data_IF_966584801772
#
_entry.id   IF_966584801772
#
_cell.length_a   1.000
_cell.length_b   1.000
_cell.length_c   1.000
_cell.angle_alpha   90.00
_cell.angle_beta   90.00
_cell.angle_gamma   90.00
#
_symmetry.space_group_name_H-M   'P 1'
#
loop_
_entity.id
_entity.type
_entity.pdbx_description
1 polymer ?
#
# COMPACT_ATOMS: atom_id res chain seq x y z
N UNK A 1 -40.41 -56.28 -16.03
CA UNK A 1 -39.56 -56.97 -16.67
C UNK A 1 -38.25 -55.86 -16.47
N UNK A 2 -37.50 -57.02 -15.83
CA UNK A 2 -36.28 -56.27 -16.19
C UNK A 2 -35.72 -54.72 -15.29
N UNK A 3 -35.67 -55.29 -13.40
CA UNK A 3 -35.19 -54.27 -12.42
C UNK A 3 -33.76 -54.97 -12.37
N UNK A 4 -32.82 -54.11 -13.14
CA UNK A 4 -31.53 -54.05 -13.49
C UNK A 4 -31.06 -53.44 -11.93
N UNK A 5 -30.23 -54.61 -11.11
CA UNK A 5 -29.62 -54.33 -9.91
C UNK A 5 -28.54 -53.03 -10.50
N UNK A 6 -28.89 -51.89 -10.25
CA UNK A 6 -27.81 -50.97 -10.51
C UNK A 6 -26.81 -51.38 -8.96
N UNK A 7 -25.20 -50.80 -9.72
CA UNK A 7 -24.43 -51.44 -8.88
C UNK A 7 -24.05 -50.05 -8.04
N UNK A 8 -23.73 -50.16 -6.59
CA UNK A 8 -23.20 -49.58 -5.34
C UNK A 8 -22.52 -48.21 -5.50
N UNK A 9 -22.07 -48.40 -6.81
CA UNK A 9 -20.89 -47.41 -6.85
C UNK A 9 -22.34 -46.26 -8.28
N UNK A 10 -22.59 -47.02 -8.94
CA UNK A 10 -23.91 -46.57 -9.63
C UNK A 10 -24.92 -45.55 -8.88
N UNK A 11 -25.33 -45.66 -7.54
CA UNK A 11 -26.23 -45.12 -7.37
C UNK A 11 -25.33 -44.32 -6.01
N UNK A 12 -24.08 -44.34 -5.58
CA UNK A 12 -23.38 -43.28 -4.98
C UNK A 12 -23.57 -42.44 -6.27
N UNK A 13 -23.45 -42.75 -7.59
CA UNK A 13 -23.41 -41.48 -8.76
C UNK A 13 -24.57 -40.82 -8.64
N UNK A 14 -25.77 -41.62 -8.67
CA UNK A 14 -26.95 -41.22 -9.22
C UNK A 14 -27.05 -39.97 -7.82
N UNK A 15 -27.10 -40.38 -6.58
CA UNK A 15 -27.12 -39.60 -5.35
C UNK A 15 -26.45 -38.41 -5.84
N UNK A 16 -25.31 -38.55 -5.43
CA UNK A 16 -24.07 -37.03 -6.18
C UNK A 16 -25.25 -36.31 -6.69
N UNK A 17 -25.35 -36.99 -8.74
CA UNK A 17 -25.81 -35.85 -9.54
C UNK A 17 -27.03 -34.94 -8.93
N UNK A 18 -28.22 -36.46 -8.07
CA UNK A 18 -29.37 -35.95 -7.43
C UNK A 18 -29.07 -34.63 -6.58
N UNK A 19 -27.89 -34.73 -5.91
CA UNK A 19 -27.68 -33.72 -4.54
C UNK A 19 -27.78 -31.95 -5.40
N UNK A 20 -26.79 -32.20 -6.54
CA UNK A 20 -26.16 -31.27 -7.48
C UNK A 20 -27.67 -30.87 -8.17
N UNK A 21 -28.64 -31.39 -8.70
CA UNK A 21 -29.83 -31.05 -9.13
C UNK A 21 -30.88 -30.33 -8.13
N UNK A 22 -30.84 -30.66 -6.84
CA UNK A 22 -31.77 -29.86 -5.87
C UNK A 22 -31.06 -28.50 -5.36
N UNK A 23 -29.74 -28.62 -5.24
CA UNK A 23 -28.88 -27.52 -5.01
C UNK A 23 -28.62 -27.91 -3.62
N UNK A 24 -28.02 -29.35 -2.68
CA UNK A 24 -27.67 -29.20 -1.42
C UNK A 24 -26.42 -29.85 -1.37
N UNK A 25 -25.86 -28.63 -0.87
CA UNK A 25 -24.04 -28.09 -0.62
C UNK A 25 -24.21 -28.91 0.25
N UNK A 26 -24.85 -29.18 1.36
CA UNK A 26 -24.18 -30.19 2.50
C UNK A 26 -24.08 -31.68 2.08
N UNK A 27 -24.78 -32.10 1.53
CA UNK A 27 -25.14 -33.43 0.87
C UNK A 27 -23.43 -33.74 -0.19
N UNK A 28 -23.72 -32.59 -0.70
CA UNK A 28 -22.16 -32.55 -1.70
C UNK A 28 -20.78 -32.42 -1.02
N UNK A 29 -21.44 -31.77 -0.29
CA UNK A 29 -19.42 -31.31 1.04
C UNK A 29 -19.25 -32.83 1.11
N UNK A 30 -20.51 -33.41 2.02
CA UNK A 30 -20.09 -35.00 2.60
C UNK A 30 -19.84 -36.39 1.40
N UNK A 31 -20.57 -35.89 0.62
CA UNK A 31 -19.96 -36.70 -0.26
C UNK A 31 -18.78 -36.85 -0.90
N UNK A 32 -18.32 -36.07 -1.49
CA UNK A 32 -17.14 -34.83 -1.75
C UNK A 32 -15.61 -35.59 -0.77
N UNK A 33 -16.10 -35.43 0.45
CA UNK A 33 -15.23 -35.56 1.40
C UNK A 33 -14.81 -37.32 1.40
N UNK A 34 -15.82 -38.27 1.14
CA UNK A 34 -15.73 -39.56 1.53
C UNK A 34 -15.18 -40.28 -0.17
N UNK A 35 -15.39 -39.01 -1.16
CA UNK A 35 -15.10 -39.75 -2.56
C UNK A 35 -14.86 -39.07 -3.81
N UNK A 36 -14.10 -38.17 -3.56
CA UNK A 36 -13.55 -37.23 -4.69
C UNK A 36 -13.59 -37.46 -6.05
N UNK A 37 -13.45 -38.62 -6.71
CA UNK A 37 -13.27 -39.45 -7.80
C UNK A 37 -14.58 -39.01 -8.47
N UNK A 38 -15.96 -38.87 -7.33
CA UNK A 38 -17.05 -38.30 -8.27
C UNK A 38 -17.10 -37.20 -8.70
N UNK A 39 -16.35 -36.16 -8.97
CA UNK A 39 -16.46 -34.48 -9.01
C UNK A 39 -16.99 -34.50 -10.53
N UNK A 40 -15.53 -35.22 -11.83
CA UNK A 40 -16.01 -35.57 -12.94
C UNK A 40 -16.97 -36.67 -13.92
N UNK A 41 -17.34 -37.63 -12.59
CA UNK A 41 -18.08 -38.87 -13.29
C UNK A 41 -19.35 -38.36 -13.83
N UNK A 42 -19.98 -38.87 -14.70
CA UNK A 42 -21.07 -39.14 -15.59
C UNK A 42 -22.15 -39.73 -15.67
N UNK A 43 -23.29 -39.27 -15.75
CA UNK A 43 -24.45 -39.72 -15.79
C UNK A 43 -24.58 -40.45 -16.65
N UNK A 44 -25.68 -42.12 -17.32
CA UNK A 44 -26.00 -42.51 -18.52
C UNK A 44 -25.88 -41.69 -19.67
N UNK A 45 -26.16 -40.75 -19.39
CA UNK A 45 -26.73 -39.21 -20.22
C UNK A 45 -25.22 -38.20 -20.29
N UNK A 46 -24.19 -38.85 -20.16
CA UNK A 46 -23.16 -37.65 -20.18
C UNK A 46 -23.18 -36.69 -19.24
N UNK A 47 -24.32 -36.73 -18.51
CA UNK A 47 -24.20 -35.16 -17.22
C UNK A 47 -23.43 -35.39 -16.46
N UNK A 48 -22.59 -34.34 -16.10
CA UNK A 48 -21.98 -34.11 -14.56
C UNK A 48 -22.59 -33.36 -13.53
N UNK A 49 -22.44 -33.28 -12.38
CA UNK A 49 -22.67 -33.11 -11.49
C UNK A 49 -22.49 -31.13 -11.67
N UNK A 50 -21.51 -30.33 -12.40
CA UNK A 50 -21.60 -28.91 -12.92
C UNK A 50 -23.35 -29.18 -13.40
N UNK A 51 -23.04 -29.35 -14.11
CA UNK A 51 -24.19 -29.69 -15.48
C UNK A 51 -25.86 -29.65 -14.66
N UNK A 52 -25.81 -30.08 -13.70
CA UNK A 52 -27.09 -30.42 -13.34
C UNK A 52 -27.62 -28.94 -12.39
N UNK A 53 -26.27 -28.60 -11.40
CA UNK A 53 -26.34 -27.32 -10.74
C UNK A 53 -26.66 -26.51 -11.72
N UNK A 54 -25.95 -26.18 -13.08
CA UNK A 54 -25.91 -24.90 -14.34
C UNK A 54 -27.46 -25.41 -14.65
N UNK A 55 -27.95 -26.12 -15.06
CA UNK A 55 -29.39 -26.42 -15.34
C UNK A 55 -30.61 -25.76 -14.75
N UNK A 56 -30.25 -26.14 -13.14
CA UNK A 56 -31.58 -25.75 -11.99
C UNK A 56 -30.84 -24.51 -11.43
N UNK A 57 -30.03 -23.43 -11.85
CA UNK A 57 -29.92 -22.59 -11.53
C UNK A 57 -28.71 -22.31 -9.87
N UNK A 58 -28.29 -23.41 -9.90
CA UNK A 58 -27.84 -23.39 -8.15
C UNK A 58 -26.00 -22.89 -8.29
N UNK A 59 -25.99 -21.56 -7.97
CA UNK A 59 -24.87 -20.87 -8.04
C UNK A 59 -23.67 -21.07 -7.15
N UNK A 60 -24.63 -21.34 -5.81
CA UNK A 60 -23.57 -21.83 -4.89
C UNK A 60 -22.69 -23.56 -5.08
N UNK A 61 -24.00 -24.16 -5.28
CA UNK A 61 -23.38 -25.57 -6.17
C UNK A 61 -22.55 -25.45 -7.38
N UNK A 62 -22.43 -24.91 -8.12
CA UNK A 62 -21.90 -24.25 -9.01
C UNK A 62 -20.13 -23.96 -8.63
N UNK A 63 -20.34 -22.93 -7.70
CA UNK A 63 -19.09 -22.08 -7.23
C UNK A 63 -18.35 -23.39 -6.34
N UNK A 64 -19.30 -24.66 -5.71
CA UNK A 64 -18.66 -25.62 -4.79
C UNK A 64 -17.76 -26.41 -5.77
N UNK A 65 -18.18 -26.94 -6.48
CA UNK A 65 -17.80 -27.91 -7.95
C UNK A 65 -16.68 -26.84 -8.46
N UNK A 66 -16.32 -26.11 -8.81
CA UNK A 66 -15.21 -25.36 -8.99
C UNK A 66 -14.32 -24.94 -8.32
N UNK A 67 -14.59 -25.10 -7.20
CA UNK A 67 -13.38 -24.93 -6.01
C UNK A 67 -12.51 -26.40 -5.75
N UNK A 68 -13.54 -26.95 -6.34
CA UNK A 68 -13.14 -28.38 -6.15
C UNK A 68 -12.45 -28.48 -7.43
N UNK A 69 -12.19 -28.30 -8.20
CA UNK A 69 -11.02 -28.04 -9.70
C UNK A 69 -11.79 -29.41 -10.55
N UNK A 70 -13.63 -29.05 -10.33
CA UNK A 70 -14.33 -30.02 -11.77
C UNK A 70 -13.57 -29.60 -13.12
N UNK A 71 -13.76 -30.36 -13.44
CA UNK A 71 -13.43 -30.35 -15.23
C UNK A 71 -15.01 -29.75 -16.06
N UNK A 72 -14.64 -28.24 -16.70
CA UNK A 72 -15.89 -27.24 -17.14
C UNK A 72 -15.70 -28.21 -18.46
N UNK A 73 -14.98 -28.79 -19.04
CA UNK A 73 -14.84 -29.29 -20.89
C UNK A 73 -15.35 -30.43 -20.73
N UNK A 74 -16.07 -31.36 -19.96
CA UNK A 74 -17.10 -32.30 -20.07
C UNK A 74 -18.10 -32.02 -20.85
N UNK A 75 -18.29 -32.80 -21.41
CA UNK A 75 -19.92 -32.53 -22.70
C UNK A 75 -20.65 -33.39 -22.51
N UNK A 76 -21.90 -33.33 -22.49
CA UNK A 76 -23.15 -34.65 -22.57
C UNK A 76 -23.48 -35.06 -24.12
N UNK A 77 -24.12 -35.77 -24.13
CA UNK A 77 -24.45 -36.73 -25.52
C UNK A 77 -25.04 -35.80 -26.61
N UNK A 78 -25.13 -34.33 -25.79
CA UNK A 78 -25.77 -33.66 -27.02
C UNK A 78 -24.91 -32.40 -27.40
N UNK A 79 -23.52 -32.96 -26.73
CA UNK A 79 -22.07 -32.08 -26.84
C UNK A 79 -22.10 -30.57 -26.43
N UNK A 80 -23.34 -30.12 -25.44
CA UNK A 80 -23.14 -29.38 -24.24
C UNK A 80 -22.38 -29.51 -23.08
N UNK A 81 -21.37 -28.38 -23.29
CA UNK A 81 -21.01 -28.05 -21.63
C UNK A 81 -21.52 -27.67 -20.70
N UNK A 82 -21.39 -26.98 -19.63
CA UNK A 82 -21.95 -26.59 -18.34
C UNK A 82 -22.27 -25.43 -18.86
N UNK A 83 -21.87 -24.51 -19.80
CA UNK A 83 -21.55 -22.91 -19.94
C UNK A 83 -22.90 -23.34 -20.90
N UNK A 84 -22.60 -23.88 -21.93
CA UNK A 84 -23.97 -24.18 -22.91
C UNK A 84 -25.04 -24.32 -22.68
N UNK A 85 -25.35 -24.67 -21.11
CA UNK A 85 -26.54 -25.28 -20.65
C UNK A 85 -26.72 -23.91 -19.74
N UNK A 86 -25.85 -23.23 -18.81
CA UNK A 86 -26.27 -21.96 -18.35
C UNK A 86 -26.82 -20.97 -19.44
N UNK A 87 -26.18 -20.73 -20.27
CA UNK A 87 -26.59 -19.82 -21.57
C UNK A 87 -27.85 -20.05 -21.93
N UNK A 88 -28.26 -21.65 -22.36
CA UNK A 88 -29.39 -21.68 -22.57
C UNK A 88 -30.91 -21.83 -22.01
N UNK A 89 -30.23 -21.66 -20.41
CA UNK A 89 -31.44 -21.21 -19.79
C UNK A 89 -31.63 -19.94 -18.40
N UNK A 90 -30.43 -19.01 -19.52
CA UNK A 90 -30.43 -17.62 -18.91
C UNK A 90 -29.69 -17.38 -17.58
N UNK A 91 -29.35 -18.37 -17.21
CA UNK A 91 -28.79 -17.80 -15.83
C UNK A 91 -27.30 -17.38 -16.12
N UNK A 92 -27.24 -15.52 -16.61
CA UNK A 92 -26.14 -14.95 -16.45
C UNK A 92 -25.45 -14.86 -15.57
N UNK A 93 -25.42 -15.44 -14.51
CA UNK A 93 -24.66 -15.08 -13.29
C UNK A 93 -23.79 -16.72 -12.99
N UNK A 94 -24.29 -17.74 -13.43
CA UNK A 94 -23.76 -18.81 -14.06
C UNK A 94 -22.85 -18.82 -15.11
N UNK A 95 -23.40 -18.59 -16.35
CA UNK A 95 -22.58 -18.01 -17.54
C UNK A 95 -21.16 -17.24 -17.03
N UNK A 96 -21.66 -16.28 -16.84
CA UNK A 96 -20.17 -15.38 -16.81
C UNK A 96 -19.31 -16.44 -15.70
N UNK A 97 -19.85 -16.73 -14.32
CA UNK A 97 -18.52 -17.73 -13.13
C UNK A 97 -17.74 -18.70 -14.34
N UNK A 98 -18.77 -19.37 -15.05
CA UNK A 98 -17.90 -20.53 -15.96
C UNK A 98 -17.53 -20.20 -17.48
N UNK A 99 -17.66 -19.43 -17.55
CA UNK A 99 -16.69 -18.12 -18.78
C UNK A 99 -15.46 -17.93 -17.90
N UNK A 100 -15.53 -16.86 -17.06
CA UNK A 100 -14.39 -16.49 -16.42
C UNK A 100 -13.14 -16.83 -15.93
N UNK A 101 -13.39 -18.74 -15.60
CA UNK A 101 -12.33 -19.24 -14.74
C UNK A 101 -11.23 -20.23 -15.61
N UNK A 102 -11.77 -19.57 -17.24
CA UNK A 102 -10.10 -20.35 -17.74
C UNK A 102 -8.68 -19.89 -17.29
N UNK A 103 -8.18 -20.60 -16.64
CA UNK A 103 -6.79 -20.15 -16.25
C UNK A 103 -6.16 -18.62 -15.40
N UNK A 104 -6.05 -19.24 -14.09
CA UNK A 104 -5.29 -18.41 -13.49
C UNK A 104 -5.84 -16.64 -13.06
N UNK A 105 -7.19 -16.28 -12.48
CA UNK A 105 -6.80 -15.75 -11.10
C UNK A 105 -8.13 -16.05 -10.47
N UNK A 106 -8.08 -16.20 -8.95
CA UNK A 106 -9.42 -15.54 -7.93
C UNK A 106 -9.94 -14.42 -8.73
N UNK A 107 -10.74 -13.99 -8.69
CA UNK A 107 -11.70 -12.55 -9.02
C UNK A 107 -10.91 -11.93 -8.39
N UNK A 108 -10.37 -10.58 -8.00
CA UNK A 108 -9.59 -9.83 -7.19
C UNK A 108 -10.48 -9.23 -5.95
N UNK A 109 -12.28 -9.89 -6.64
CA UNK A 109 -13.06 -9.30 -5.16
C UNK A 109 -13.36 -10.33 -4.20
N UNK A 110 -13.18 -11.30 -4.74
CA UNK A 110 -13.52 -13.07 -3.44
C UNK A 110 -12.50 -13.27 -3.03
N UNK A 111 -10.57 -12.77 -3.20
CA UNK A 111 -10.18 -13.24 -2.08
C UNK A 111 -10.18 -12.71 -0.69
N UNK A 112 -10.69 -13.44 0.11
CA UNK A 112 -10.83 -13.71 1.54
C UNK A 112 -9.22 -13.68 2.34
N UNK A 113 -8.55 -13.65 1.28
CA UNK A 113 -6.68 -13.74 1.63
C UNK A 113 -6.68 -11.66 1.49
N UNK A 114 -6.90 -11.18 2.53
CA UNK A 114 -6.69 -10.00 2.73
C UNK A 114 -4.80 -9.99 2.22
N UNK A 115 -4.79 -9.76 0.78
CA UNK A 115 -4.04 -9.04 0.20
C UNK A 115 -3.81 -7.89 0.79
N UNK A 116 -2.57 -7.99 1.82
CA UNK A 116 -2.03 -6.55 2.41
C UNK A 116 -1.58 -6.14 1.05
N UNK A 117 -2.16 -4.95 0.64
CA UNK A 117 -2.14 -4.03 -0.99
C UNK A 117 -0.75 -3.43 0.14
N UNK A 118 0.44 -3.52 -0.26
CA UNK A 118 1.44 -2.99 0.18
C UNK A 118 1.40 -1.73 -1.06
N UNK A 119 0.73 -0.61 0.39
CA UNK A 119 1.04 0.51 -0.36
C UNK A 119 2.32 1.00 -0.66
N UNK A 120 2.72 1.32 -2.34
CA UNK A 120 3.64 1.64 -2.88
C UNK A 120 4.20 3.35 -1.89
N UNK A 121 4.08 3.69 -0.95
CA UNK A 121 4.40 4.49 -0.13
C UNK A 121 4.45 4.03 1.19
N UNK A 122 3.96 2.74 1.66
CA UNK A 122 4.25 2.39 2.71
C UNK A 122 6.32 1.25 2.62
N UNK A 123 6.31 1.31 1.57
CA UNK A 123 7.76 0.95 1.93
C UNK A 123 8.70 2.11 2.04
N UNK A 124 9.33 1.88 3.73
CA UNK A 124 9.81 2.67 4.37
C UNK A 124 11.16 2.49 4.59
N UNK A 125 12.30 3.15 4.11
CA UNK A 125 14.01 2.29 4.51
C UNK A 125 14.22 2.31 6.27
N UNK A 126 13.12 3.41 7.12
CA UNK A 126 12.94 3.46 8.09
C UNK A 126 12.32 2.72 9.17
N UNK A 127 12.20 2.28 10.06
CA UNK A 127 11.70 1.76 11.12
C UNK A 127 11.21 3.43 12.02
N UNK A 128 10.20 3.60 11.88
CA UNK A 128 9.50 5.16 12.56
C UNK A 128 9.98 5.30 13.92
N UNK A 129 10.20 4.40 14.77
CA UNK A 129 10.34 4.16 16.06
C UNK A 129 9.60 5.29 16.76
N UNK A 130 8.26 5.67 17.04
CA UNK A 130 7.43 6.77 17.21
C UNK A 130 7.58 6.78 18.47
N UNK A 131 8.01 5.99 19.66
CA UNK A 131 8.11 5.70 21.19
C UNK A 131 9.31 6.42 21.43
N UNK A 132 10.10 6.49 20.47
CA UNK A 132 11.02 7.83 20.51
C UNK A 132 11.44 8.85 20.67
N UNK A 133 10.07 9.63 19.60
CA UNK A 133 9.65 10.83 19.93
C UNK A 133 9.39 11.52 20.98
N UNK A 134 8.75 11.82 22.09
CA UNK A 134 8.57 11.81 23.21
C UNK A 134 9.85 11.85 24.53
N UNK A 135 10.73 11.04 24.09
CA UNK A 135 12.53 10.96 24.79
C UNK A 135 13.74 11.80 24.07
N UNK A 136 13.21 13.15 24.79
CA UNK A 136 14.26 14.00 24.41
C UNK A 136 15.39 13.88 24.78
N UNK A 137 16.22 13.02 25.83
CA UNK A 137 17.49 13.13 25.98
C UNK A 137 18.03 12.26 24.96
N UNK A 138 17.45 10.99 24.52
CA UNK A 138 17.74 10.17 23.21
C UNK A 138 17.74 10.77 21.97
N UNK A 139 16.65 11.89 21.63
CA UNK A 139 16.68 12.16 20.46
C UNK A 139 18.06 13.62 20.32
N UNK A 140 17.92 14.02 21.75
CA UNK A 140 19.35 15.37 21.64
C UNK A 140 20.34 14.12 21.23
N UNK A 141 21.03 13.06 21.96
CA UNK A 141 21.74 12.39 22.15
C UNK A 141 22.24 11.41 20.66
N UNK A 142 21.38 11.77 19.94
CA UNK A 142 21.27 11.16 18.42
C UNK A 142 21.93 12.14 17.50
N UNK A 143 21.52 13.53 18.30
CA UNK A 143 22.14 14.88 16.91
C UNK A 143 22.89 14.56 17.04
N UNK A 144 23.76 14.99 18.02
CA UNK A 144 25.39 14.76 18.07
C UNK A 144 26.49 13.35 17.41
N UNK A 145 25.29 12.61 17.38
CA UNK A 145 26.05 11.09 17.21
C UNK A 145 26.36 11.28 15.81
N UNK A 146 27.84 10.41 15.62
CA UNK A 146 28.49 10.46 14.41
C UNK A 146 27.99 9.47 13.32
N UNK A 147 27.11 8.20 13.43
CA UNK A 147 26.56 7.41 12.53
C UNK A 147 25.03 8.07 12.00
N UNK A 148 24.51 9.72 12.77
CA UNK A 148 23.07 10.14 12.49
C UNK A 148 23.60 10.62 11.11
N UNK A 149 21.78 10.46 10.01
CA UNK A 149 22.02 10.96 8.84
C UNK A 149 20.99 11.93 9.01
N UNK A 150 21.23 12.74 8.00
CA UNK A 150 19.95 13.98 8.24
C UNK A 150 20.38 14.20 6.59
N UNK A 151 18.78 14.32 6.06
CA UNK A 151 18.16 15.17 4.75
C UNK A 151 18.37 16.63 5.26
N UNK A 152 19.05 17.35 4.41
CA UNK A 152 18.56 18.70 4.18
C UNK A 152 17.64 19.20 3.39
N UNK A 153 16.72 20.10 3.58
CA UNK A 153 15.72 20.94 2.97
C UNK A 153 15.87 21.84 3.06
N UNK A 154 15.46 22.97 1.93
CA UNK A 154 15.46 24.45 1.77
C UNK A 154 14.19 24.61 0.74
N UNK A 155 13.30 25.37 1.39
CA UNK A 155 11.75 25.64 0.63
C UNK A 155 11.44 24.37 0.26
N UNK A 156 10.50 23.41 0.95
CA UNK A 156 10.57 21.85 1.44
C UNK A 156 10.76 21.32 -0.41
N UNK A 157 12.67 21.72 -0.37
CA UNK A 157 12.90 20.47 -1.74
C UNK A 157 13.95 20.12 -0.75
N UNK A 158 14.28 18.77 -1.23
CA UNK A 158 15.33 17.94 -0.62
C UNK A 158 16.92 18.48 -1.29
N UNK A 159 17.22 18.62 -0.50
CA UNK A 159 19.37 18.33 -1.06
C UNK A 159 19.33 16.82 -1.59
N UNK A 160 19.52 17.09 -2.90
CA UNK A 160 19.62 15.66 -3.82
C UNK A 160 21.74 15.44 -4.55
N UNK A 161 22.37 14.93 -4.66
CA UNK A 161 22.94 14.58 -5.95
C UNK A 161 23.30 13.62 -6.87
N UNK A 162 24.00 13.95 -8.13
CA UNK A 162 23.51 13.14 -9.25
C UNK A 162 25.01 11.77 -8.75
N UNK A 163 24.38 10.72 -8.68
CA UNK A 163 25.16 9.50 -8.60
C UNK A 163 25.37 8.66 -9.23
N UNK A 164 26.55 8.07 -9.58
CA UNK A 164 26.85 6.67 -10.89
C UNK A 164 27.71 5.80 -9.72
N UNK A 165 27.03 4.65 -9.19
CA UNK A 165 28.08 4.05 -8.91
C UNK A 165 28.75 3.19 -10.16
N UNK A 166 30.24 2.59 -9.89
CA UNK A 166 31.05 2.02 -10.56
C UNK A 166 30.25 1.17 -11.55
N UNK A 167 29.29 0.54 -11.04
CA UNK A 167 29.15 -1.12 -11.10
C UNK A 167 27.78 -1.16 -12.62
N UNK A 168 27.25 0.57 -12.90
CA UNK A 168 26.68 0.13 -14.41
C UNK A 168 26.71 1.42 -14.96
N UNK A 169 26.56 1.08 -16.51
CA UNK A 169 26.82 2.30 -17.69
C UNK A 169 25.29 2.51 -17.93
N UNK A 170 24.90 3.41 -16.47
CA UNK A 170 23.62 3.72 -16.74
C UNK A 170 23.33 4.91 -16.57
N UNK A 171 22.12 5.71 -17.23
CA UNK A 171 22.06 7.44 -16.93
C UNK A 171 22.42 7.84 -15.42
N UNK A 172 22.65 9.15 -15.02
CA UNK A 172 23.02 9.61 -13.71
C UNK A 172 21.76 9.45 -12.71
N UNK A 173 21.71 8.79 -12.01
CA UNK A 173 20.85 9.04 -11.42
C UNK A 173 20.21 10.16 -10.25
N UNK A 174 19.74 10.52 -9.80
CA UNK A 174 19.39 11.39 -8.71
C UNK A 174 18.39 10.46 -7.59
N UNK A 175 19.64 10.64 -6.41
CA UNK A 175 20.26 9.80 -4.75
C UNK A 175 20.31 11.43 -3.84
N UNK A 176 19.32 11.10 -2.92
CA UNK A 176 19.38 11.68 -1.88
C UNK A 176 21.01 12.03 -1.15
N UNK A 177 21.24 13.14 -1.18
CA UNK A 177 22.39 13.52 -0.19
C UNK A 177 22.03 13.72 1.38
N UNK A 178 22.72 12.27 1.84
CA UNK A 178 22.87 12.12 2.95
C UNK A 178 24.28 12.54 3.38
N UNK A 179 23.57 13.41 5.06
CA UNK A 179 24.47 14.20 5.69
C UNK A 179 24.81 13.71 6.73
N UNK A 180 25.93 14.19 7.59
CA UNK A 180 26.18 13.85 8.86
C UNK A 180 26.45 15.13 9.95
N UNK A 181 26.71 14.48 11.04
CA UNK A 181 26.32 16.04 12.27
C UNK A 181 27.92 16.84 11.83
N UNK A 182 28.94 16.60 11.19
CA UNK A 182 29.97 17.43 10.80
C UNK A 182 29.42 18.32 10.09
N UNK A 183 28.10 18.00 8.87
CA UNK A 183 28.23 19.10 7.81
C UNK A 183 27.28 19.84 8.42
N UNK A 184 26.25 19.70 9.30
CA UNK A 184 25.14 20.15 9.75
C UNK A 184 25.32 20.99 11.46
N UNK A 185 26.29 20.54 12.02
CA UNK A 185 26.60 20.85 13.20
C UNK A 185 26.50 23.27 13.46
N UNK A 186 26.57 23.63 12.97
CA UNK A 186 26.54 25.23 12.61
C UNK A 186 25.52 25.57 12.50
N UNK A 187 24.14 24.87 12.05
CA UNK A 187 22.78 24.72 11.87
C UNK A 187 21.77 24.49 12.79
N UNK A 188 22.61 23.41 13.41
CA UNK A 188 22.30 22.81 14.86
C UNK A 188 22.17 23.43 16.10
N UNK A 189 23.86 24.41 16.05
CA UNK A 189 23.62 25.32 16.80
C UNK A 189 22.47 26.67 16.92
N UNK A 190 21.95 26.91 15.82
CA UNK A 190 20.77 28.08 15.54
C UNK A 190 19.40 27.94 15.33
N UNK A 191 18.87 27.16 16.77
CA UNK A 191 17.86 26.27 16.94
C UNK A 191 16.57 26.89 16.80
N UNK A 192 16.52 28.43 16.41
CA UNK A 192 15.24 28.81 16.44
C UNK A 192 14.95 29.46 14.79
N UNK A 193 15.98 29.05 13.92
CA UNK A 193 15.96 29.13 12.41
C UNK A 193 15.56 28.23 11.40
N UNK A 194 15.84 26.43 12.36
CA UNK A 194 15.91 25.53 11.65
C UNK A 194 14.94 24.53 11.89
N UNK A 195 13.90 23.69 11.16
CA UNK A 195 12.92 23.04 11.26
C UNK A 195 13.40 21.31 11.51
N UNK A 196 13.66 20.87 12.75
CA UNK A 196 14.20 19.47 12.82
C UNK A 196 13.16 18.53 13.51
N UNK A 197 13.35 17.70 11.99
CA UNK A 197 12.25 16.42 12.61
C UNK A 197 12.90 14.77 12.55
N UNK A 198 12.56 14.01 13.53
CA UNK A 198 12.80 12.66 13.91
C UNK A 198 12.17 11.93 12.62
N UNK A 199 12.92 11.10 11.68
CA UNK A 199 12.57 10.53 10.31
C UNK A 199 12.30 9.30 11.38
N UNK A 200 12.99 7.89 11.47
CA UNK A 200 13.17 7.14 12.30
C UNK A 200 14.56 6.65 12.87
N UNK A 201 14.90 5.50 12.72
CA UNK A 201 16.23 4.66 11.96
C UNK A 201 16.43 3.43 11.39
N UNK A 202 17.85 3.33 10.98
CA UNK A 202 17.67 2.13 10.02
C UNK A 202 16.66 0.38 10.42
N UNK A 203 16.41 0.12 9.32
CA UNK A 203 16.14 -1.48 9.72
C UNK A 203 16.72 -2.47 10.33
N UNK A 204 18.03 -2.43 9.36
CA UNK A 204 19.36 -2.89 9.92
C UNK A 204 19.86 -2.15 11.02
N UNK A 205 20.13 -2.60 12.36
CA UNK A 205 21.44 -3.20 12.96
C UNK A 205 22.41 -2.98 12.60
N UNK A 206 23.38 -2.12 12.18
CA UNK A 206 24.80 -1.83 11.48
C UNK A 206 25.53 -3.44 13.10
N UNK A 207 25.99 -4.02 13.02
CA UNK A 207 27.05 -5.20 13.83
C UNK A 207 28.05 -4.39 13.70
N UNK A 208 28.79 -3.68 13.47
CA UNK A 208 30.12 -3.24 12.95
C UNK A 208 30.22 -2.28 14.09
N UNK A 209 29.00 -1.19 14.54
CA UNK A 209 29.16 -0.31 15.93
C UNK A 209 29.38 -0.86 17.09
N UNK A 210 28.61 -2.29 17.27
CA UNK A 210 29.06 -2.93 18.27
C UNK A 210 30.18 -3.11 18.78
N UNK A 211 31.60 -3.30 17.92
CA UNK A 211 33.03 -3.19 18.00
C UNK A 211 33.78 -1.97 18.96
N UNK A 212 32.64 -0.96 18.54
CA UNK A 212 33.67 0.01 19.26
C UNK A 212 32.90 0.53 20.86
N UNK A 213 32.02 -0.31 21.26
CA UNK A 213 31.60 0.08 22.60
C UNK A 213 32.96 -0.48 23.50
N UNK A 214 33.36 1.28 23.27
CA UNK A 214 34.31 1.63 24.70
C UNK A 214 33.15 2.51 25.69
N UNK A 215 33.34 2.13 27.03
CA UNK A 215 32.40 2.52 27.58
C UNK A 215 32.19 4.03 27.72
N UNK A 216 30.72 4.23 26.93
CA UNK A 216 29.69 5.47 27.13
C UNK A 216 28.24 5.03 27.44
N UNK A 217 27.82 6.43 27.83
CA UNK A 217 26.01 5.95 27.72
C UNK A 217 25.18 5.29 26.84
N UNK A 218 25.00 4.14 26.49
CA UNK A 218 23.62 3.72 26.12
C UNK A 218 23.72 3.71 24.81
N UNK A 219 24.93 2.83 23.88
CA UNK A 219 25.32 2.88 22.93
C UNK A 219 23.89 1.88 22.24
N UNK A 220 22.53 1.93 22.04
CA UNK A 220 21.84 1.28 21.50
C UNK A 220 21.98 0.41 20.06
N UNK A 221 22.81 0.92 19.36
CA UNK A 221 23.30 0.60 17.68
C UNK A 221 22.43 0.93 17.16
N UNK A 222 21.38 2.02 17.25
CA UNK A 222 20.38 2.35 16.15
C UNK A 222 21.42 3.50 15.37
N UNK A 223 20.98 3.91 14.17
CA UNK A 223 21.31 4.49 13.24
C UNK A 223 19.70 5.50 13.00
N UNK A 224 19.99 6.89 13.35
CA UNK A 224 19.20 7.49 13.69
C UNK A 224 19.02 8.55 12.05
N UNK A 225 17.83 8.72 11.81
CA UNK A 225 17.92 9.72 10.70
C UNK A 225 16.84 11.18 11.04
N UNK A 226 17.19 12.39 10.19
CA UNK A 226 16.45 13.23 10.51
C UNK A 226 16.35 14.25 9.41
N UNK A 227 15.59 14.79 9.43
CA UNK A 227 15.02 16.24 8.23
C UNK A 227 15.22 17.49 8.88
N UNK A 228 16.43 17.78 8.25
CA UNK A 228 16.32 19.52 8.64
C UNK A 228 16.02 20.56 7.62
N UNK A 229 14.85 20.87 7.96
CA UNK A 229 14.68 22.54 7.20
C UNK A 229 15.45 23.47 7.87
N UNK A 230 16.23 24.24 6.43
CA UNK A 230 16.94 25.44 6.56
C UNK A 230 16.02 26.61 5.87
N UNK A 231 16.51 27.94 6.66
CA UNK A 231 16.25 29.13 5.62
C UNK A 231 17.04 29.13 4.32
N UNK A 232 16.37 30.19 3.13
CA UNK A 232 17.08 30.08 1.99
C UNK A 232 18.50 30.72 1.75
N UNK A 233 19.09 31.75 3.06
CA UNK A 233 20.07 32.49 2.71
C UNK A 233 20.93 30.95 3.16
N UNK A 234 20.91 30.56 4.35
CA UNK A 234 21.66 29.25 4.85
C UNK A 234 22.19 27.94 3.87
N UNK A 235 20.94 28.32 3.03
CA UNK A 235 20.66 26.97 2.10
C UNK A 235 21.62 27.44 0.25
N UNK A 236 22.04 28.88 0.13
CA UNK A 236 22.94 29.32 -0.26
C UNK A 236 24.05 29.18 -0.15
N UNK A 237 24.43 29.42 1.34
CA UNK A 237 25.76 28.90 1.72
C UNK A 237 26.11 27.44 1.70
N UNK A 238 25.40 26.48 2.05
CA UNK A 238 25.60 25.05 2.15
C UNK A 238 25.77 24.88 0.45
N UNK A 239 25.31 25.36 -0.78
CA UNK A 239 25.38 25.17 -1.90
C UNK A 239 26.80 25.09 -2.26
N UNK A 240 27.02 26.84 -1.80
CA UNK A 240 28.57 26.92 -2.22
C UNK A 240 29.90 26.06 -1.92
N UNK A 241 29.40 25.71 -0.73
CA UNK A 241 30.36 24.78 -0.12
C UNK A 241 30.15 23.16 -0.56
N UNK A 242 28.96 22.72 -1.02
CA UNK A 242 29.08 21.82 -1.62
C UNK A 242 28.30 21.41 -2.89
N UNK A 243 29.69 21.79 -4.40
CA UNK A 243 29.31 22.24 -5.46
C UNK A 243 28.70 20.69 -6.15
N UNK A 244 28.68 19.33 -5.74
CA UNK A 244 28.29 18.41 -6.02
C UNK A 244 26.49 18.31 -5.95
N UNK A 245 26.15 19.23 -5.07
CA UNK A 245 24.48 18.78 -4.31
C UNK A 245 23.65 19.99 -4.76
N UNK A 246 22.45 19.41 -5.21
CA UNK A 246 21.40 20.84 -5.43
C UNK A 246 20.10 20.69 -4.57
N UNK A 247 19.73 21.11 -4.54
CA UNK A 247 18.13 21.29 -4.09
C UNK A 247 16.91 20.83 -5.39
N UNK A 248 16.47 19.69 -5.12
CA UNK A 248 15.21 18.79 -6.22
C UNK A 248 13.92 19.73 -6.16
N UNK A 249 13.90 21.15 -7.66
CA UNK A 249 12.98 21.51 -7.89
C UNK A 249 12.81 21.74 -8.88
N UNK A 250 11.41 21.37 -9.89
CA UNK A 250 10.53 21.81 -8.64
C UNK A 250 9.82 20.81 -8.59
N UNK A 251 8.81 20.23 -7.22
CA UNK A 251 8.76 18.74 -7.04
C UNK A 251 8.06 17.76 -7.58
N UNK A 252 7.07 18.61 -8.42
CA UNK A 252 6.31 17.38 -9.34
C UNK A 252 6.96 17.79 -11.05
N UNK A 253 7.80 16.80 -11.89
CA UNK A 253 7.69 15.40 -11.46
C UNK A 253 8.99 14.97 -11.26
N UNK A 254 9.70 16.34 -10.26
CA UNK A 254 11.46 15.37 -10.08
C UNK A 254 11.28 14.92 -8.86
N UNK A 255 10.16 14.55 -8.02
CA UNK A 255 10.35 13.84 -6.75
C UNK A 255 10.51 12.29 -7.67
N UNK A 256 9.69 12.25 -8.66
CA UNK A 256 9.68 10.61 -9.07
C UNK A 256 10.63 10.63 -10.15
N UNK A 257 11.52 11.23 -9.61
CA UNK A 257 13.28 10.62 -10.32
C UNK A 257 13.87 9.71 -9.33
N UNK A 258 13.61 9.85 -7.86
CA UNK A 258 13.66 9.08 -6.62
C UNK A 258 13.99 7.75 -6.64
N UNK A 259 14.32 7.05 -5.92
CA UNK A 259 14.06 5.75 -5.90
C UNK A 259 12.58 5.49 -4.45
N UNK A 260 12.20 4.63 -4.88
CA UNK A 260 11.03 4.21 -4.05
C UNK A 260 11.02 4.41 -2.43
N UNK A 261 12.14 4.00 -2.00
CA UNK A 261 12.63 3.78 -0.61
C UNK A 261 13.23 5.27 -0.49
N UNK A 262 13.80 6.06 -0.80
CA UNK A 262 14.48 7.11 -0.40
C UNK A 262 12.98 8.19 -0.99
N UNK A 263 11.90 7.95 -1.84
CA UNK A 263 10.76 9.05 -2.26
C UNK A 263 9.91 8.64 -1.21
N UNK A 264 10.14 7.49 -0.54
CA UNK A 264 8.63 7.43 1.15
C UNK A 264 9.65 8.70 1.98
N UNK A 265 10.80 8.38 2.33
CA UNK A 265 11.58 9.30 3.51
C UNK A 265 11.18 10.58 2.96
N UNK A 266 11.68 11.01 1.84
CA UNK A 266 11.00 12.64 1.32
C UNK A 266 9.34 12.96 1.55
N UNK A 267 8.61 11.51 1.15
CA UNK A 267 7.32 12.20 1.46
C UNK A 267 6.70 12.57 2.82
N UNK A 268 7.64 11.40 3.45
CA UNK A 268 7.31 11.52 4.95
C UNK A 268 7.91 13.38 5.57
N UNK A 269 9.15 13.48 5.44
CA UNK A 269 10.21 14.59 5.80
C UNK A 269 10.00 16.01 5.26
N UNK A 270 9.24 16.21 3.69
CA UNK A 270 8.58 16.89 3.34
C UNK A 270 6.61 17.09 3.91
N UNK A 271 6.12 16.30 4.11
CA UNK A 271 5.00 16.63 4.14
C UNK A 271 4.60 17.20 5.51
N UNK A 272 5.94 16.47 6.98
CA UNK A 272 5.86 17.18 8.11
C UNK A 272 6.74 18.76 8.05
N UNK A 273 7.60 18.71 7.39
CA UNK A 273 7.79 20.14 7.03
C UNK A 273 6.61 21.23 6.15
N UNK A 274 5.99 20.75 5.31
CA UNK A 274 5.07 21.66 4.76
C UNK A 274 4.19 22.08 6.18
N UNK A 275 3.58 20.96 6.90
CA UNK A 275 2.55 21.17 7.53
C UNK A 275 3.31 22.08 8.78
N UNK A 276 4.83 22.26 9.10
CA UNK A 276 5.24 23.41 10.19
C UNK A 276 5.44 24.43 9.43
N UNK A 277 5.29 25.00 7.86
CA UNK A 277 5.71 25.92 7.18
C UNK A 277 4.14 26.64 7.21
N UNK A 278 2.90 25.83 7.14
CA UNK A 278 1.64 26.67 7.43
C UNK A 278 0.64 26.72 8.61
N UNK A 279 1.35 25.80 9.21
CA UNK A 279 0.70 25.67 10.70
C UNK A 279 1.52 26.10 11.96
N UNK A 280 2.28 27.29 12.19
CA UNK A 280 2.41 28.00 12.85
C UNK A 280 1.59 28.35 14.01
N UNK A 281 0.40 28.74 13.99
CA UNK A 281 -0.77 28.92 14.94
C UNK A 281 -1.57 28.20 15.20
N UNK A 282 -2.46 28.02 16.53
CA UNK A 282 -2.75 27.56 17.01
C UNK A 282 -4.14 27.66 16.25
N UNK A 283 -5.06 26.58 15.29
CA UNK A 283 -5.99 26.59 15.05
C UNK A 283 -7.22 26.78 16.20
N UNK A 284 -7.28 26.72 17.17
CA UNK A 284 -9.02 26.87 17.89
C UNK A 284 -8.72 28.24 18.65
N UNK A 285 -7.45 29.08 18.59
CA UNK A 285 -7.31 30.21 19.61
C UNK A 285 -6.12 31.16 19.03
N UNK A 286 -5.81 31.19 17.82
CA UNK A 286 -5.07 31.68 16.92
C UNK A 286 -3.54 32.04 17.83
N UNK A 287 -3.16 31.48 18.80
CA UNK A 287 -1.76 32.09 19.46
C UNK A 287 -0.45 31.16 18.52
N UNK A 288 -0.05 31.79 18.91
CA UNK A 288 1.86 31.30 18.39
C UNK A 288 1.39 29.47 19.39
N UNK A 289 2.00 28.52 18.73
CA UNK A 289 2.61 27.25 18.79
C UNK A 289 4.21 26.76 18.94
N UNK A 290 4.39 26.36 19.52
CA UNK A 290 5.90 25.47 19.79
C UNK A 290 5.94 24.05 19.01
N UNK A 291 6.73 23.81 18.42
CA UNK A 291 6.90 22.32 18.46
C UNK A 291 7.65 21.64 19.29
N UNK A 292 6.96 20.02 19.32
CA UNK A 292 7.46 18.65 20.14
C UNK A 292 7.17 17.22 19.74
N UNK A 293 7.22 16.77 20.51
CA UNK A 293 7.30 15.11 20.12
C UNK A 293 8.13 15.01 18.52
N UNK A 294 9.47 15.08 18.78
CA UNK A 294 10.12 14.95 17.28
C UNK A 294 9.70 15.54 16.29
N UNK A 295 9.23 16.78 16.05
CA UNK A 295 8.67 17.29 15.01
C UNK A 295 7.00 16.68 14.94
N UNK A 296 6.96 15.71 15.35
CA UNK A 296 5.40 15.73 15.05
C UNK A 296 4.34 15.85 16.10
N UNK A 297 4.38 17.03 16.50
CA UNK A 297 3.45 17.53 17.44
C UNK A 297 3.71 19.32 17.74
N UNK A 298 2.51 20.11 17.54
CA UNK A 298 2.60 21.32 17.75
C UNK A 298 1.87 21.40 19.08
N UNK A 299 2.32 22.04 20.09
CA UNK A 299 2.06 23.09 21.59
C UNK A 299 1.59 24.09 21.56
N UNK A 300 0.12 24.57 21.57
CA UNK A 300 -0.61 25.78 21.74
C UNK A 300 0.53 26.23 23.12
N UNK A 301 1.04 27.33 22.67
CA UNK A 301 1.64 28.23 24.18
C UNK A 301 0.57 29.34 25.38
N UNK A 302 -0.28 29.14 24.51
CA UNK A 302 -1.62 29.51 25.78
C UNK A 302 -2.31 28.73 26.35
N UNK A 303 -1.94 28.99 27.84
CA UNK A 303 -2.31 28.00 28.80
C UNK A 303 -3.41 27.24 29.36
N UNK A 304 -4.65 28.04 28.91
CA UNK A 304 -6.14 28.22 28.89
C UNK A 304 -6.47 27.09 27.87
N UNK A 305 -6.27 27.05 26.73
CA UNK A 305 -6.70 27.06 25.64
C UNK A 305 -7.34 25.47 25.03
N UNK A 306 -8.64 25.46 24.86
CA UNK A 306 -9.23 24.48 24.41
C UNK A 306 -8.33 22.83 24.06
N UNK A 307 -7.15 23.54 23.24
CA UNK A 307 -6.30 22.49 22.15
C UNK A 307 -5.63 22.11 23.23
N UNK A 308 -5.22 21.93 24.90
CA UNK A 308 -4.30 21.50 25.89
C UNK A 308 -5.42 20.18 26.48
N UNK A 309 -6.54 20.41 26.69
CA UNK A 309 -7.28 19.52 27.16
C UNK A 309 -7.63 18.46 26.38
N UNK A 310 -7.26 17.43 26.52
CA UNK A 310 -7.30 16.19 25.64
C UNK A 310 -6.64 15.48 24.57
N UNK A 311 -6.97 14.78 23.58
CA UNK A 311 -6.21 14.74 22.52
C UNK A 311 -6.73 15.16 21.72
N UNK A 312 -6.35 16.17 20.42
CA UNK A 312 -7.27 16.65 19.66
C UNK A 312 -6.19 17.17 18.05
N UNK A 313 -7.20 16.86 17.04
CA UNK A 313 -6.02 16.69 15.70
C UNK A 313 -5.47 17.96 15.36
N UNK A 314 -5.41 18.85 15.91
CA UNK A 314 -5.18 20.49 15.60
C UNK A 314 -3.35 20.43 16.15
N UNK A 315 -3.43 19.39 17.07
CA UNK A 315 -1.53 19.44 17.52
C UNK A 315 -0.85 18.17 16.68
N UNK A 316 -1.62 18.01 15.78
CA UNK A 316 -1.06 16.34 14.97
C UNK A 316 -0.58 17.13 13.17
N UNK A 317 0.05 16.12 12.57
CA UNK A 317 0.42 16.36 11.19
C UNK A 317 -0.81 15.85 10.48
N UNK A 318 -1.20 16.91 9.47
CA UNK A 318 -2.57 16.82 8.44
C UNK A 318 -1.85 15.37 7.47
N UNK A 319 -2.82 14.53 7.13
CA UNK A 319 -2.70 13.80 6.19
C UNK A 319 -4.16 13.82 5.35
N UNK A 320 -4.07 14.58 4.48
CA UNK A 320 -5.21 14.41 3.03
C UNK A 320 -5.61 13.32 1.90
N UNK A 321 -6.74 12.04 2.50
CA UNK A 321 -6.53 11.30 1.63
C UNK A 321 -7.88 11.76 0.43
N UNK A 322 -6.86 11.07 -0.81
CA UNK A 322 -7.12 11.12 -2.25
C UNK A 322 -7.73 10.05 -2.74
N UNK A 323 -8.50 9.98 -3.64
CA UNK A 323 -8.76 8.73 -4.23
C UNK A 323 -8.18 8.98 -5.52
N UNK A 324 -8.03 8.09 -5.99
CA UNK A 324 -7.03 8.12 -7.58
C UNK A 324 -7.95 6.87 -8.25
N UNK A 325 -8.86 6.87 -9.22
CA UNK A 325 -9.46 5.94 -9.65
C UNK A 325 -9.56 5.85 -11.35
N UNK A 326 -9.24 4.47 -11.51
CA UNK A 326 -8.83 3.92 -13.16
C UNK A 326 -10.68 3.57 -12.84
N UNK A 327 -11.17 4.23 -13.78
CA UNK A 327 -12.73 3.74 -14.50
C UNK A 327 -12.71 3.02 -15.74
N UNK A 328 -13.08 2.00 -15.71
CA UNK A 328 -12.79 0.98 -16.97
C UNK A 328 -14.62 1.51 -17.43
N UNK A 329 -14.56 1.08 -18.70
CA UNK A 329 -15.75 1.38 -19.51
C UNK A 329 -16.41 -0.04 -19.26
N UNK A 330 -17.93 -0.37 -19.21
CA UNK A 330 -18.66 -1.58 -19.17
C UNK A 330 -18.18 -2.47 -19.79
N UNK A 331 -17.72 -2.29 -21.65
CA UNK A 331 -17.47 -3.18 -22.32
C UNK A 331 -16.16 -3.82 -21.86
N UNK A 332 -15.13 -3.38 -21.10
CA UNK A 332 -13.85 -4.06 -20.48
C UNK A 332 -12.87 -3.31 -21.88
N UNK A 333 -12.98 -2.57 -22.48
CA UNK A 333 -12.05 -2.24 -23.66
C UNK A 333 -11.32 -1.08 -23.15
N UNK A 334 -12.32 0.21 -22.55
CA UNK A 334 -11.88 1.46 -22.93
C UNK A 334 -11.52 1.85 -21.48
N UNK A 335 -10.99 2.74 -21.38
CA UNK A 335 -10.76 3.53 -19.90
C UNK A 335 -11.21 5.26 -19.51
N UNK A 336 -11.43 5.35 -18.60
CA UNK A 336 -11.89 7.25 -18.69
C UNK A 336 -10.72 7.54 -18.09
N UNK A 337 -10.34 9.21 -19.07
CA UNK A 337 -9.21 9.68 -18.23
C UNK A 337 -9.55 11.20 -18.58
N UNK A 338 -8.91 11.62 -17.35
CA UNK A 338 -8.93 13.32 -17.79
C UNK A 338 -7.56 14.32 -18.13
N UNK A 339 -7.99 15.51 -18.00
CA UNK A 339 -6.64 16.83 -17.76
C UNK A 339 -7.55 17.71 -17.26
N UNK A 340 -6.65 18.41 -16.64
CA UNK A 340 -7.13 19.92 -15.82
C UNK A 340 -6.19 20.95 -17.13
N UNK A 341 -6.76 22.24 -17.21
CA UNK A 341 -6.44 23.05 -18.09
C UNK A 341 -4.80 23.58 -18.35
N UNK A 342 -4.28 23.43 -16.82
CA UNK A 342 -2.85 23.64 -16.54
C UNK A 342 -2.09 22.59 -16.96
N UNK A 343 -2.26 21.21 -17.09
CA UNK A 343 -1.54 19.94 -17.69
C UNK A 343 -1.03 20.34 -19.11
N UNK A 344 -0.01 19.77 -19.41
CA UNK A 344 0.94 19.70 -20.46
C UNK A 344 -0.18 19.44 -21.26
N UNK A 345 -0.13 20.24 -23.06
CA UNK A 345 -1.13 19.89 -23.79
C UNK A 345 -1.18 17.81 -24.01
N UNK A 346 -1.95 17.68 -24.45
CA UNK A 346 -1.76 16.22 -24.92
C UNK A 346 -1.52 15.05 -23.48
N UNK A 347 -1.23 15.59 -22.50
CA UNK A 347 -1.68 14.99 -21.20
C UNK A 347 -2.88 14.37 -21.09
N UNK A 348 -3.13 12.92 -20.47
CA UNK A 348 -4.46 12.77 -20.12
C UNK A 348 -3.61 11.92 -18.68
N UNK A 349 -4.36 11.75 -17.81
CA UNK A 349 -4.43 11.07 -16.27
C UNK A 349 -5.93 10.30 -15.81
N UNK A 350 -5.57 9.35 -14.72
CA UNK A 350 -6.65 8.97 -14.44
C UNK A 350 -7.25 10.25 -12.93
N UNK A 351 -8.98 10.25 -12.86
CA UNK A 351 -9.81 11.08 -12.26
C UNK A 351 -8.84 11.11 -10.24
N UNK A 352 -9.04 11.96 -9.96
CA UNK A 352 -8.93 12.02 -8.07
C UNK A 352 -9.72 13.00 -7.90
N UNK A 353 -9.78 12.98 -6.52
CA UNK A 353 -10.35 14.07 -5.37
C UNK A 353 -10.47 13.62 -4.28
N UNK A 354 -10.73 14.42 -3.46
CA UNK A 354 -10.55 14.70 -1.99
C UNK A 354 -11.52 13.72 -1.31
N UNK A 355 -11.32 12.76 -0.24
CA UNK A 355 -12.30 11.83 0.49
C UNK A 355 -13.29 13.04 1.17
N UNK A 356 -14.30 13.24 1.67
CA UNK A 356 -15.11 14.66 1.95
C UNK A 356 -15.44 13.71 3.33
N UNK A 357 -15.51 14.94 4.89
CA UNK A 357 -15.94 13.76 5.99
C UNK A 357 -17.39 12.80 5.88
N UNK A 358 -17.17 11.77 6.57
CA UNK A 358 -18.44 11.25 6.52
C UNK A 358 -18.64 10.22 5.47
N UNK A 359 -18.04 10.18 4.49
CA UNK A 359 -17.74 9.40 3.41
C UNK A 359 -17.54 8.15 3.30
N UNK A 360 -18.06 6.77 3.24
CA UNK A 360 -17.37 5.57 3.47
C UNK A 360 -16.01 5.57 1.81
N UNK A 361 -14.99 4.32 2.16
CA UNK A 361 -14.27 3.67 1.26
C UNK A 361 -15.01 2.86 0.05
#
# INVERSE_FOLDING_TARGET
>A
MSSIKRSPKQEIISQFHCSAAEGDIAKLTVILSHSPSLLNETSENGWTALMYAARNGHLDVVQLLLEKGCDRSIVNRSKQTALDIAEFWGYKHIANLLSNAKGQKKPWFLTSDVEECENYFSKTLLDRKSEKRNNTDWLLAKESHPATVYILFSDLNPLVTLGGNKESSQQPEVRLCQLNYTDIKDYLAQREKITLIFLGVELEMKKELLKYAGEGPREDGLVAWFALGIDPVAAEEFKQRHENCYFLHPPMPALLQLKENEAGVVAQARSVLAWHSRYKFCPTCGSATKIEEGGYKRVCLKEDCPSLHGVHNTSYPRVDPVVIMQVIHPDGTKCLLGRQKRFPPGMFTCLAGFIEPGKPF
#
